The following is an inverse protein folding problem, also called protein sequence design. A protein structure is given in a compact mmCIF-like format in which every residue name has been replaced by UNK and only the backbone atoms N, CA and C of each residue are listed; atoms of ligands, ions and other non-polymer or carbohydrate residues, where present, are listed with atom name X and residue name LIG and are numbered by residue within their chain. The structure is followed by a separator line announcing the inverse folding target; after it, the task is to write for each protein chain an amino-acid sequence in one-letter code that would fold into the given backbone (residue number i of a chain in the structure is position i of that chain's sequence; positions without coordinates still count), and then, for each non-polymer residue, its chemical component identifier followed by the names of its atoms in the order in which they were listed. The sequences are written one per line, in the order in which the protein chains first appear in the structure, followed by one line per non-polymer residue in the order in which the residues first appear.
data_IF_067069782447
#
_entry.id   IF_067069782447
#
_cell.length_a   1.000
_cell.length_b   1.000
_cell.length_c   1.000
_cell.angle_alpha   90.00
_cell.angle_beta   90.00
_cell.angle_gamma   90.00
#
_symmetry.space_group_name_H-M   'P 1'
#
loop_
_entity.id
_entity.type
_entity.pdbx_description
1 polymer ?
#
# COMPACT_ATOMS: atom_id res chain seq x y z
N UNK A 1 -21.67 6.53 0.70
CA UNK A 1 -20.79 5.46 1.75
C UNK A 1 -18.95 5.67 0.74
N UNK A 2 -17.69 5.65 1.59
CA UNK A 2 -16.59 6.50 1.36
C UNK A 2 -15.92 4.89 0.66
N UNK A 3 -15.18 5.31 -0.76
CA UNK A 3 -14.53 3.97 -0.92
C UNK A 3 -13.57 2.88 -0.25
N UNK A 4 -13.24 3.61 0.64
CA UNK A 4 -12.37 2.94 1.70
C UNK A 4 -13.25 2.17 2.31
N UNK A 5 -14.72 2.39 2.74
CA UNK A 5 -15.42 1.32 3.24
C UNK A 5 -15.72 0.56 2.25
N UNK A 6 -15.91 0.36 1.00
CA UNK A 6 -16.32 -0.38 -0.06
C UNK A 6 -15.15 -1.22 -0.54
N UNK A 7 -14.19 -0.63 -0.55
CA UNK A 7 -12.86 -1.52 -1.10
C UNK A 7 -11.86 -1.44 -0.43
N UNK A 8 -11.44 -0.73 0.64
CA UNK A 8 -10.31 -1.19 1.54
C UNK A 8 -10.73 -2.40 2.73
N UNK A 9 -11.81 -2.01 3.29
CA UNK A 9 -12.48 -2.63 4.37
C UNK A 9 -12.83 -4.32 3.57
N UNK A 10 -13.40 -4.35 2.15
CA UNK A 10 -13.19 -5.75 1.71
C UNK A 10 -12.43 -6.75 1.20
N UNK A 11 -10.97 -5.69 1.20
CA UNK A 11 -9.62 -6.08 0.97
C UNK A 11 -8.78 -6.40 1.90
N UNK A 12 -8.88 -6.09 3.16
CA UNK A 12 -8.30 -5.95 4.35
C UNK A 12 -8.96 -7.71 4.62
N UNK A 13 -10.25 -7.56 5.02
CA UNK A 13 -10.93 -8.90 5.44
C UNK A 13 -10.75 -9.81 4.70
N UNK A 14 -10.74 -10.05 3.24
CA UNK A 14 -10.13 -10.98 2.34
C UNK A 14 -8.42 -11.55 2.81
N UNK A 15 -7.75 -10.57 3.12
CA UNK A 15 -6.63 -10.78 3.39
C UNK A 15 -6.09 -11.14 4.27
N UNK A 16 -6.87 -11.15 5.42
CA UNK A 16 -6.27 -11.77 7.11
C UNK A 16 -7.03 -13.09 7.32
N UNK A 17 -7.96 -13.31 5.92
CA UNK A 17 -8.10 -15.09 5.70
C UNK A 17 -7.74 -15.97 4.95
N UNK A 18 -7.40 -15.33 3.60
CA UNK A 18 -7.23 -15.58 2.25
C UNK A 18 -5.28 -15.33 2.35
N UNK A 19 -4.67 -16.00 1.95
CA UNK A 19 -3.25 -15.72 2.18
C UNK A 19 -2.74 -15.77 0.60
N UNK A 20 -3.58 -15.82 -0.56
CA UNK A 20 -3.24 -15.36 -1.63
C UNK A 20 -3.73 -13.99 -2.10
N UNK A 21 -5.18 -13.10 -1.21
CA UNK A 21 -5.13 -12.24 -1.01
C UNK A 21 -3.85 -11.36 -0.45
N UNK A 22 -3.47 -12.05 0.85
CA UNK A 22 -2.61 -11.37 1.33
C UNK A 22 -1.19 -11.22 0.24
N UNK A 23 -0.82 -12.41 -0.32
CA UNK A 23 0.47 -11.65 -1.46
C UNK A 23 0.24 -10.75 -2.54
N UNK A 24 -0.97 -10.90 -2.82
CA UNK A 24 -1.33 -10.14 -3.81
C UNK A 24 -1.52 -8.87 -3.59
N UNK A 25 -1.75 -8.56 -2.26
CA UNK A 25 -1.76 -7.23 -1.58
C UNK A 25 -0.20 -7.13 -1.69
N UNK A 26 0.40 -7.74 -0.67
CA UNK A 26 1.94 -7.15 -1.37
C UNK A 26 2.79 -7.20 -2.57
N UNK A 27 2.30 -7.82 -3.77
CA UNK A 27 2.44 -7.49 -4.81
C UNK A 27 1.94 -6.02 -5.55
N UNK A 28 1.19 -5.69 -5.61
CA UNK A 28 0.60 -4.83 -5.48
C UNK A 28 1.09 -3.37 -4.48
N UNK A 29 1.08 -3.56 -3.58
CA UNK A 29 2.26 -2.60 -2.90
C UNK A 29 3.61 -2.39 -3.37
N UNK A 30 4.26 -3.47 -3.49
CA UNK A 30 5.47 -3.49 -4.43
C UNK A 30 5.41 -2.75 -5.82
N UNK A 31 4.40 -3.58 -6.41
CA UNK A 31 4.61 -2.76 -8.29
C UNK A 31 4.36 -1.43 -7.85
N UNK A 32 3.39 -0.65 -7.01
CA UNK A 32 2.98 0.53 -6.77
C UNK A 32 4.46 1.98 -6.76
N UNK A 33 5.16 0.90 -5.79
CA UNK A 33 6.47 2.04 -5.93
C UNK A 33 6.74 2.60 -7.02
N UNK A 34 6.64 4.30 -6.73
CA UNK A 34 7.30 4.78 -8.05
C UNK A 34 6.85 4.88 -9.54
N UNK A 35 5.53 4.25 -9.32
CA UNK A 35 4.74 3.81 -10.64
C UNK A 35 3.01 4.56 -10.57
N UNK A 36 3.36 5.29 -11.93
CA UNK A 36 1.22 5.67 -11.91
C UNK A 36 0.39 4.55 -11.77
N UNK A 37 -0.21 5.04 -11.27
CA UNK A 37 -1.29 4.16 -10.77
C UNK A 37 -1.90 3.21 -11.53
N UNK A 38 -2.56 4.48 -12.69
CA UNK A 38 -2.82 3.58 -13.79
C UNK A 38 -2.53 2.55 -14.56
N UNK A 39 -1.26 1.78 -14.65
CA UNK A 39 -0.72 0.84 -15.04
C UNK A 39 -0.60 -0.28 -13.89
N UNK A 40 -1.51 -0.12 -12.95
CA UNK A 40 -1.36 -1.33 -12.15
C UNK A 40 -2.13 -2.48 -12.66
N UNK A 41 -3.27 -2.43 -13.26
CA UNK A 41 -4.09 -4.00 -13.95
C UNK A 41 -2.98 -4.49 -14.76
N UNK A 42 -1.55 -3.94 -15.75
CA UNK A 42 -1.54 -4.60 -16.53
C UNK A 42 0.38 -5.26 -15.76
N UNK A 43 0.59 -4.50 -14.47
CA UNK A 43 1.53 -4.50 -13.68
C UNK A 43 1.52 -6.37 -13.09
N UNK A 44 0.23 -5.80 -12.39
CA UNK A 44 -0.49 -7.11 -11.53
C UNK A 44 -1.11 -8.51 -12.40
N UNK A 45 -1.81 -8.74 -13.54
CA UNK A 45 -1.80 -9.46 -14.77
C UNK A 45 -0.66 -10.21 -14.94
N UNK A 46 0.76 -9.49 -15.42
CA UNK A 46 1.93 -10.05 -15.52
C UNK A 46 2.64 -10.59 -14.52
N UNK A 47 2.21 -9.76 -13.41
CA UNK A 47 2.97 -10.41 -11.73
C UNK A 47 1.82 -11.59 -11.41
N UNK A 48 0.82 -11.78 -11.78
CA UNK A 48 -0.28 -13.33 -11.47
C UNK A 48 0.26 -14.06 -12.70
N UNK A 49 0.30 -13.75 -14.46
CA UNK A 49 0.97 -14.85 -15.57
C UNK A 49 2.18 -15.40 -14.86
N UNK A 50 3.23 -14.33 -14.29
CA UNK A 50 4.54 -14.88 -14.30
C UNK A 50 5.38 -15.32 -12.99
N UNK A 51 5.19 -14.94 -12.03
CA UNK A 51 5.44 -14.36 -10.86
C UNK A 51 6.32 -14.20 -10.58
N UNK A 52 7.52 -14.38 -10.05
CA UNK A 52 9.02 -13.83 -9.67
C UNK A 52 9.42 -13.49 -11.26
N UNK A 53 9.37 -14.01 -12.06
CA UNK A 53 9.98 -13.65 -13.05
C UNK A 53 9.11 -12.18 -14.12
N UNK A 54 8.24 -11.68 -13.54
CA UNK A 54 7.03 -10.74 -13.79
C UNK A 54 8.98 -9.74 -14.33
N UNK A 55 8.04 -8.93 -15.40
CA UNK A 55 9.48 -7.66 -15.78
C UNK A 55 8.88 -6.46 -15.16
N UNK A 56 8.04 -6.42 -14.56
CA UNK A 56 7.72 -5.33 -13.07
C UNK A 56 8.38 -5.20 -12.15
N UNK A 57 8.82 -6.70 -11.50
CA UNK A 57 9.54 -6.73 -10.21
C UNK A 57 10.93 -6.51 -10.49
N UNK A 58 11.39 -5.69 -10.97
CA UNK A 58 12.67 -5.09 -11.10
C UNK A 58 13.47 -4.88 -9.89
N UNK A 59 14.75 -4.96 -9.65
CA UNK A 59 15.42 -4.37 -8.95
C UNK A 59 15.36 -4.65 -7.38
N UNK A 60 15.54 -4.17 -6.29
CA UNK A 60 15.13 -4.40 -5.19
C UNK A 60 13.01 -5.25 -4.91
N UNK A 61 12.03 -4.59 -5.83
CA UNK A 61 11.05 -5.18 -6.06
C UNK A 61 10.99 -6.92 -5.67
N UNK A 62 11.78 -7.53 -6.66
CA UNK A 62 11.78 -9.28 -6.70
C UNK A 62 12.09 -9.53 -5.36
N UNK A 63 13.48 -9.07 -4.52
CA UNK A 63 13.33 -9.35 -2.69
C UNK A 63 12.43 -9.09 -1.88
N UNK A 64 11.83 -8.04 -2.63
CA UNK A 64 10.74 -8.03 -1.38
C UNK A 64 9.57 -8.99 -2.09
N UNK A 65 9.05 -9.11 -3.11
CA UNK A 65 8.50 -10.28 -3.83
C UNK A 65 9.18 -11.55 -3.07
N UNK A 66 9.89 -12.03 -3.39
CA UNK A 66 10.40 -13.53 -2.65
C UNK A 66 10.06 -13.76 -1.22
N UNK A 67 10.68 -12.33 -0.78
CA UNK A 67 10.55 -12.52 1.04
C UNK A 67 8.79 -12.09 1.36
N UNK A 68 7.93 -11.74 0.54
CA UNK A 68 6.43 -11.64 0.94
C UNK A 68 5.87 -13.17 0.85
N UNK A 69 6.35 -13.72 -0.63
CA UNK A 69 6.20 -15.31 -0.91
C UNK A 69 6.90 -16.42 0.18
N UNK A 70 7.85 -16.13 0.69
CA UNK A 70 8.44 -17.69 1.75
C UNK A 70 7.72 -17.25 2.92
N UNK A 71 7.44 -15.77 3.28
CA UNK A 71 7.19 -15.26 4.89
C UNK A 71 5.31 -15.07 4.83
N UNK A 72 4.67 -15.01 3.70
CA UNK A 72 3.01 -14.89 4.10
C UNK A 72 2.80 -15.54 5.27
N UNK A 73 2.58 -16.41 5.06
CA UNK A 73 1.88 -16.77 6.97
C UNK A 73 2.49 -16.19 7.80
N UNK A 74 3.50 -16.37 8.30
CA UNK A 74 3.99 -15.22 9.73
C UNK A 74 3.46 -13.99 9.55
N UNK A 75 3.74 -12.97 8.07
CA UNK A 75 3.23 -11.94 8.25
C UNK A 75 2.01 -11.44 7.91
N UNK A 76 0.87 -12.28 7.50
CA UNK A 76 -0.62 -12.51 7.66
C UNK A 76 -1.11 -12.92 9.34
N UNK A 77 -0.39 -13.86 10.13
CA UNK A 77 -0.51 -14.42 11.26
C UNK A 77 -0.57 -12.77 11.96
N UNK A 78 1.08 -11.91 11.96
CA UNK A 78 0.96 -10.46 12.72
C UNK A 78 -0.23 -9.46 11.89
N UNK A 79 -0.79 -9.55 11.13
CA UNK A 79 -1.90 -8.62 10.45
C UNK A 79 -2.81 -9.34 11.49
N UNK A 80 -3.37 -10.65 11.69
CA UNK A 80 -4.43 -10.66 12.44
C UNK A 80 -3.99 -10.31 13.56
N UNK A 81 -3.19 -10.94 14.36
CA UNK A 81 -2.60 -9.62 15.88
C UNK A 81 -3.07 -8.58 15.72
N UNK A 82 -2.46 -7.76 14.55
CA UNK A 82 -2.55 -6.19 14.72
C UNK A 82 -3.80 -6.13 14.69
N UNK A 83 -4.74 -6.24 13.87
CA UNK A 83 -5.97 -6.32 14.20
C UNK A 83 -6.56 -6.22 15.23
N UNK A 84 -6.74 -7.48 15.47
CA UNK A 84 -7.12 -7.60 17.31
C UNK A 84 -6.84 -7.11 18.32
N UNK A 85 -5.19 -6.47 18.06
CA UNK A 85 -5.06 -5.98 19.34
C UNK A 85 -4.64 -4.51 19.44
N UNK A 86 -4.97 -4.05 17.82
CA UNK A 86 -5.07 -2.83 17.24
C UNK A 86 -3.41 -2.04 17.80
N UNK A 87 -2.42 -2.97 17.34
CA UNK A 87 -1.25 -2.58 17.17
C UNK A 87 -0.24 -2.79 15.89
N UNK A 88 -0.99 -1.11 15.03
CA UNK A 88 -0.35 -1.03 14.13
C UNK A 88 1.77 -0.94 13.94
N UNK A 89 2.06 -0.28 15.31
CA UNK A 89 3.31 -0.15 15.62
C UNK A 89 4.11 -1.66 15.38
N UNK A 90 3.62 -2.63 15.83
CA UNK A 90 4.33 -3.71 16.08
C UNK A 90 4.04 -4.28 14.59
N UNK A 91 3.18 -4.14 13.88
CA UNK A 91 3.03 -4.61 12.74
C UNK A 91 3.49 -3.80 11.63
N UNK A 92 3.95 -2.57 11.51
CA UNK A 92 4.45 -2.05 10.74
C UNK A 92 6.20 -1.96 10.77
N UNK A 93 6.84 -2.57 12.17
CA UNK A 93 8.41 -2.99 12.26
C UNK A 93 7.85 -4.40 12.21
N UNK A 94 7.44 -5.21 11.97
CA UNK A 94 7.23 -6.61 11.10
C UNK A 94 7.24 -6.15 9.73
N UNK A 95 6.67 -5.70 8.78
CA UNK A 95 6.36 -5.68 7.54
C UNK A 95 8.00 -4.77 7.27
N UNK A 96 8.82 -3.75 7.63
CA UNK A 96 10.04 -3.28 7.84
C UNK A 96 10.90 -4.56 7.27
N UNK A 97 10.65 -5.72 7.66
CA UNK A 97 12.03 -6.93 7.18
C UNK A 97 11.37 -6.74 6.14
N UNK A 98 10.76 -6.89 5.34
CA UNK A 98 10.52 -7.15 3.70
C UNK A 98 11.72 -5.89 3.18
N UNK A 99 12.35 -6.80 1.99
CA UNK A 99 13.09 -5.75 1.44
C UNK A 99 12.49 -5.06 0.54
N UNK A 100 12.86 -3.22 0.52
CA UNK A 100 12.07 -2.29 -0.34
C UNK A 100 10.79 -2.44 -0.10
N UNK A 101 10.13 -2.45 1.01
CA UNK A 101 9.54 -1.61 2.00
C UNK A 101 9.91 -0.69 3.32
N UNK A 102 10.06 0.93 2.78
CA UNK A 102 9.89 1.39 3.53
C UNK A 102 8.77 1.83 4.44
N UNK A 103 8.72 2.52 6.01
CA UNK A 103 7.63 2.80 6.73
C UNK A 103 6.31 3.50 5.55
N UNK A 104 6.60 4.26 4.73
CA UNK A 104 5.07 4.42 3.90
C UNK A 104 4.69 3.59 3.26
N UNK A 105 5.32 2.17 2.76
CA UNK A 105 4.75 1.34 2.18
C UNK A 105 4.51 0.18 3.21
N UNK A 106 5.17 0.19 3.75
CA UNK A 106 4.56 -0.70 5.36
C UNK A 106 3.44 -0.19 5.88
N UNK A 107 3.25 0.76 5.97
CA UNK A 107 1.68 1.68 6.61
C UNK A 107 0.52 1.36 5.36
N UNK A 108 0.87 1.69 4.14
CA UNK A 108 -0.14 1.31 2.80
C UNK A 108 -0.59 0.05 2.91
N UNK A 109 0.70 -1.44 3.14
CA UNK A 109 0.37 -2.41 3.63
C UNK A 109 -0.71 -2.51 4.88
N UNK A 110 -0.02 -2.50 5.55
CA UNK A 110 -1.54 -2.22 6.73
C UNK A 110 -2.59 -1.63 6.37
N UNK A 111 -2.38 -0.57 5.93
CA UNK A 111 -3.77 -0.38 5.28
C UNK A 111 -4.82 -1.08 4.58
N UNK A 112 -4.27 -1.81 3.84
CA UNK A 112 -5.04 -2.91 2.67
C UNK A 112 -5.25 -4.09 3.53
N UNK A 113 -4.21 -4.49 4.65
CA UNK A 113 -4.37 -5.60 5.21
C UNK A 113 -5.35 -5.63 6.83
N UNK A 114 -5.22 -4.84 7.34
CA UNK A 114 -5.89 -4.71 8.57
C UNK A 114 -6.60 -3.07 8.49
N UNK A 115 -6.98 -2.81 7.88
CA UNK A 115 -7.84 -1.21 7.50
C UNK A 115 -7.43 -0.01 8.25
N UNK A 116 -6.27 -0.32 8.52
CA UNK A 116 -5.45 0.84 9.24
C UNK A 116 -4.34 0.90 9.26
N UNK A 117 -3.73 2.14 8.94
CA UNK A 117 -2.35 3.15 8.31
C UNK A 117 -2.72 3.94 7.26
N UNK A 118 -1.90 4.42 6.80
CA UNK A 118 -1.98 5.82 6.13
C UNK A 118 -0.49 5.92 5.03
N UNK A 119 -0.82 5.88 3.86
CA UNK A 119 0.55 6.23 2.71
C UNK A 119 0.51 7.56 2.23
N UNK A 120 1.65 8.11 3.68
CA UNK A 120 2.31 9.27 3.35
C UNK A 120 3.27 9.59 1.91
N UNK A 121 3.24 9.14 0.85
CA UNK A 121 3.45 9.08 -0.08
C UNK A 121 4.05 10.69 -0.54
N UNK A 122 5.05 11.03 -1.32
CA UNK A 122 5.22 12.32 -1.72
C UNK A 122 3.93 13.70 -1.57
N UNK A 123 2.75 12.98 -2.61
CA UNK A 123 2.15 13.99 -2.41
C UNK A 123 1.52 14.31 -1.09
N UNK A 124 1.10 13.59 -0.78
CA UNK A 124 0.52 13.79 0.81
C UNK A 124 1.81 14.53 1.62
N UNK A 125 3.09 13.73 1.78
CA UNK A 125 4.25 14.89 2.33
C UNK A 125 4.13 15.84 2.16
N UNK A 126 4.35 16.70 1.15
CA UNK A 126 3.72 17.49 0.19
C UNK A 126 2.80 18.33 0.81
N UNK A 127 1.11 17.45 0.66
CA UNK A 127 0.06 18.13 1.12
C UNK A 127 0.66 18.51 2.64
N UNK A 128 1.38 18.33 3.65
CA UNK A 128 1.62 18.29 5.19
C UNK A 128 2.67 19.47 5.26
N UNK A 129 3.27 19.97 4.15
CA UNK A 129 4.30 20.52 4.10
C UNK A 129 5.93 20.25 4.51
N UNK A 130 5.37 18.54 4.46
CA UNK A 130 6.85 17.64 5.19
C UNK A 130 7.90 17.49 4.19
N UNK A 131 8.84 17.28 4.21
CA UNK A 131 10.24 16.79 2.85
C UNK A 131 9.90 15.27 2.67
N UNK A 132 9.75 14.84 1.39
CA UNK A 132 9.86 13.75 0.95
C UNK A 132 10.64 12.81 1.77
N UNK A 133 11.30 13.11 2.23
CA UNK A 133 12.73 12.46 2.70
C UNK A 133 12.01 12.30 4.71
N UNK A 134 11.33 13.04 5.28
CA UNK A 134 10.65 13.00 6.08
C UNK A 134 10.98 12.09 7.60
N UNK A 135 10.41 10.61 6.61
CA UNK A 135 10.29 9.46 7.10
C UNK A 135 11.59 8.19 6.52
N UNK A 136 12.22 8.53 6.06
CA UNK A 136 13.19 7.65 5.81
C UNK A 136 14.32 7.05 6.61
N UNK A 137 14.33 5.99 6.69
CA UNK A 137 15.22 5.77 7.80
C UNK A 137 16.97 5.87 7.16
N UNK A 138 17.73 6.95 8.10
CA UNK A 138 19.23 6.51 8.38
C UNK A 138 19.79 4.86 8.35
N UNK A 139 21.21 4.66 7.96
CA UNK A 139 21.78 3.31 7.86
C UNK A 139 22.29 3.60 8.88
N UNK A 140 21.86 2.10 9.55
CA UNK A 140 22.05 1.44 10.64
C UNK A 140 21.79 1.69 12.13
N UNK A 141 20.37 2.36 12.06
CA UNK A 141 19.58 3.24 12.89
C UNK A 141 18.90 2.22 13.94
N UNK A 142 19.59 2.03 15.48
CA UNK A 142 19.23 1.91 15.95
C UNK A 142 17.24 1.34 16.50
N UNK A 143 16.72 0.61 16.78
CA UNK A 143 15.53 -0.24 17.13
C UNK A 143 14.89 0.50 17.62
N UNK A 144 15.08 1.17 19.02
CA UNK A 144 14.51 2.01 19.52
C UNK A 144 14.45 3.60 18.80
N UNK A 145 14.96 3.64 18.18
CA UNK A 145 14.97 4.93 16.99
C UNK A 145 14.13 4.80 15.70
N UNK A 146 13.83 3.33 15.50
CA UNK A 146 12.97 2.65 14.62
C UNK A 146 11.63 2.76 15.12
N UNK A 147 11.65 2.53 16.46
CA UNK A 147 10.66 2.25 16.80
C UNK A 147 10.07 4.21 17.44
N UNK A 148 10.19 4.80 17.69
CA UNK A 148 10.11 6.75 17.57
C UNK A 148 9.68 6.55 16.21
N UNK A 149 10.49 6.46 15.30
CA UNK A 149 9.82 6.92 13.84
C UNK A 149 8.56 6.42 13.28
N UNK A 150 8.45 5.27 14.26
CA UNK A 150 6.80 4.95 13.79
C UNK A 150 5.60 5.06 14.39
N UNK A 151 6.12 5.30 15.70
CA UNK A 151 5.46 6.21 16.39
C UNK A 151 5.14 7.80 15.99
N UNK A 152 5.87 8.21 15.16
CA UNK A 152 6.01 9.49 14.78
C UNK A 152 5.52 9.54 13.38
N UNK A 153 5.31 8.53 12.75
CA UNK A 153 4.89 8.33 11.23
C UNK A 153 3.18 8.39 11.38
N UNK A 154 2.89 7.13 12.68
CA UNK A 154 1.50 7.39 12.43
C UNK A 154 1.20 8.21 13.46
N UNK A 155 1.49 8.98 14.53
CA UNK A 155 0.81 10.21 15.22
C UNK A 155 0.40 11.30 14.02
N UNK A 156 1.63 11.66 12.87
CA UNK A 156 1.48 12.55 11.77
C UNK A 156 -0.04 12.19 10.98
N UNK A 157 -0.50 11.31 10.14
CA UNK A 157 -0.62 11.33 9.74
C UNK A 157 -2.59 11.02 10.50
N UNK A 158 -2.62 10.45 11.77
CA UNK A 158 -3.88 10.05 12.76
C UNK A 158 -4.38 11.98 13.16
N UNK A 159 -3.22 12.42 13.30
CA UNK A 159 -3.51 14.10 13.43
C UNK A 159 -4.49 14.50 11.98
N UNK A 160 -4.34 14.64 10.89
CA UNK A 160 -4.88 15.18 9.83
C UNK A 160 -5.85 14.49 9.64
N UNK A 161 -6.03 13.15 9.66
CA UNK A 161 -7.38 12.47 9.39
C UNK A 161 -7.29 10.94 9.59
N UNK A 162 -8.63 10.03 9.15
CA UNK A 162 -8.13 8.89 9.58
C UNK A 162 -7.24 7.74 8.50
N UNK A 163 -7.58 6.47 8.34
CA UNK A 163 -7.34 5.53 7.07
C UNK A 163 -8.22 6.18 5.87
N UNK A 164 -9.44 5.81 6.14
CA UNK A 164 -10.53 6.89 5.20
C UNK A 164 -10.19 7.64 4.30
N UNK A 165 -10.00 9.11 5.23
CA UNK A 165 -9.53 10.40 4.89
C UNK A 165 -8.24 9.79 3.88
N UNK A 166 -7.46 9.45 4.68
CA UNK A 166 -6.08 9.47 3.71
C UNK A 166 -6.14 8.88 1.91
N UNK A 167 -7.12 7.52 2.28
CA UNK A 167 -7.66 6.75 0.95
C UNK A 167 -8.11 7.42 -0.03
N UNK A 168 -9.64 7.95 0.56
CA UNK A 168 -10.21 8.90 0.25
C UNK A 168 -9.61 9.85 -1.08
N UNK A 169 -8.86 10.53 -0.12
CA UNK A 169 -8.34 11.60 -0.38
C UNK A 169 -7.19 11.33 -1.55
N UNK A 170 -6.34 10.29 -1.22
CA UNK A 170 -5.74 10.32 -2.14
C UNK A 170 -6.10 9.92 -3.55
N UNK A 171 -7.09 8.76 -3.51
CA UNK A 171 -8.02 8.45 -4.60
C UNK A 171 -8.49 9.35 -5.48
N UNK A 172 -9.10 10.48 -5.14
CA UNK A 172 -9.41 11.80 -5.70
C UNK A 172 -8.42 12.23 -6.24
N UNK A 173 -7.44 12.88 -5.52
CA UNK A 173 -6.20 13.28 -5.86
C UNK A 173 -5.63 12.72 -7.48
N UNK A 174 -5.38 11.06 -7.03
CA UNK A 174 -4.98 10.46 -8.70
C UNK A 174 -5.79 10.53 -9.54
N UNK A 175 -7.43 10.60 -9.63
CA UNK A 175 -8.29 10.69 -10.78
C UNK A 175 -8.37 12.26 -11.20
N UNK A 176 -7.73 13.22 -10.24
CA UNK A 176 -7.56 14.48 -10.89
C UNK A 176 -6.96 14.43 -11.57
N UNK A 177 -5.39 13.99 -11.19
CA UNK A 177 -4.01 14.15 -11.82
C UNK A 177 -4.34 13.37 -13.37
N UNK A 178 -5.32 12.34 -13.58
CA UNK A 178 -5.35 11.87 -14.47
C UNK A 178 -6.41 12.77 -16.01
N UNK A 179 -7.49 13.20 -15.25
CA UNK A 179 -8.19 14.21 -15.66
C UNK A 179 -7.55 15.41 -16.46
N UNK A 180 -6.66 15.68 -15.78
CA UNK A 180 -5.46 16.79 -16.51
C UNK A 180 -4.97 16.26 -17.49
N UNK A 181 -4.46 15.27 -17.89
CA UNK A 181 -3.72 14.55 -18.65
C UNK A 181 -4.25 13.41 -19.72
N UNK A 182 -5.81 13.49 -19.04
CA UNK A 182 -6.57 12.72 -20.35
C UNK A 182 -5.99 12.47 -22.12
N UNK A 183 -5.64 13.50 -22.59
CA UNK A 183 -5.11 13.44 -23.81
C UNK A 183 -4.36 13.21 -24.06
N UNK A 184 -3.50 12.30 -22.95
CA UNK A 184 -2.38 11.79 -22.80
C UNK A 184 -2.14 10.43 -22.76
N UNK A 185 -3.09 9.70 -22.02
CA UNK A 185 -3.72 8.69 -20.94
C UNK A 185 -5.00 8.23 -21.82
N UNK A 186 -5.25 7.02 -22.55
CA UNK A 186 -6.40 6.86 -23.02
C UNK A 186 -7.09 6.02 -22.25
N UNK A 187 -6.86 6.11 -20.35
CA UNK A 187 -7.17 5.30 -19.33
C UNK A 187 -8.31 6.30 -18.55
N UNK A 188 -9.67 5.88 -18.87
CA UNK A 188 -10.79 6.71 -17.77
C UNK A 188 -10.61 6.79 -15.96
N UNK A 189 -10.06 7.36 -15.34
CA UNK A 189 -10.02 7.40 -14.06
C UNK A 189 -10.94 8.77 -13.98
N UNK A 190 -12.08 7.86 -13.93
CA UNK A 190 -13.34 9.15 -13.61
C UNK A 190 -13.91 9.73 -12.52
N UNK A 191 -13.46 9.25 -11.73
CA UNK A 191 -13.36 9.58 -10.08
C UNK A 191 -12.15 8.56 -9.12
N UNK A 192 -12.39 9.59 -7.80
CA UNK A 192 -11.48 8.58 -6.98
C UNK A 192 -11.96 7.24 -6.90
N UNK A 193 -13.30 7.03 -7.03
CA UNK A 193 -14.12 5.42 -6.52
C UNK A 193 -13.45 4.63 -7.78
N UNK A 194 -13.48 4.91 -8.95
CA UNK A 194 -12.69 4.04 -10.17
C UNK A 194 -10.69 4.06 -9.91
N UNK A 195 -10.56 4.58 -9.05
CA UNK A 195 -9.00 4.66 -8.61
C UNK A 195 -9.28 3.69 -7.53
N UNK A 196 -10.19 3.88 -6.87
CA UNK A 196 -10.18 2.69 -5.51
C UNK A 196 -10.54 1.34 -5.96
N UNK A 197 -11.26 1.59 -6.83
CA UNK A 197 -11.46 0.15 -7.33
C UNK A 197 -10.39 -0.89 -8.00
N UNK A 198 -9.16 0.13 -8.82
CA UNK A 198 -7.97 -0.87 -8.83
C UNK A 198 -7.03 -1.26 -7.84
N UNK A 199 -7.35 -1.24 -6.41
CA UNK A 199 -7.05 -1.58 -5.11
C UNK A 199 -7.39 -3.12 -5.33
N UNK A 200 -8.90 -3.63 -5.72
CA UNK A 200 -9.58 -4.37 -5.85
C UNK A 200 -8.69 -5.81 -6.79
N UNK A 201 -7.78 -5.01 -7.29
CA UNK A 201 -6.68 -6.49 -8.34
C UNK A 201 -6.53 -7.06 -7.00
N UNK A 202 -5.82 -6.83 -5.63
CA UNK A 202 -5.39 -7.59 -4.87
C UNK A 202 -6.01 -8.72 -4.52
N UNK A 203 -7.55 -8.67 -4.49
CA UNK A 203 -9.07 -9.80 -4.65
C UNK A 203 -8.90 -10.58 -5.94
N UNK A 204 -7.88 -10.58 -6.61
CA UNK A 204 -7.39 -11.43 -7.62
C UNK A 204 -8.86 -10.66 -8.52
N UNK A 205 -9.44 -9.78 -8.75
CA UNK A 205 -10.54 -9.37 -9.55
C UNK A 205 -9.85 -8.80 -11.04
N UNK A 206 -10.33 -8.86 -12.02
CA UNK A 206 -9.85 -7.83 -13.14
C UNK A 206 -10.88 -7.04 -13.31
N UNK A 207 -11.09 -5.96 -12.57
CA UNK A 207 -11.78 -4.79 -12.76
C UNK A 207 -11.89 -4.56 -13.97
N UNK A 208 -13.76 -4.22 -14.36
CA UNK A 208 -14.42 -4.36 -15.58
C UNK A 208 -14.25 -2.67 -15.84
N UNK A 209 -13.66 -2.33 -16.55
CA UNK A 209 -12.88 -0.91 -17.41
C UNK A 209 -14.30 -0.31 -17.89
#
# INVERSE_FOLDING_TARGET
MSYFHIDCIDIANAARVDIDVFKNVGSLVLASIRQPFIVMPLQMADIWANGRESRFLFGHKRAGYDFIQQHAKRLQQAAVRAYECDDLDSYILTLLECPNLGIVKASFFAQMTIATGACLDMHNLQRLGLSDTAFRFPKGLKLDSVHKRIRTYNTVWRNEGDSAYWWNSWCDHVAGQQLAKRDQWKADFNNGAAVSRLHRLALGETPSV
#
